data_IF_976414628720
#
_entry.id   IF_976414628720
#
_cell.length_a   1.000
_cell.length_b   1.000
_cell.length_c   1.000
_cell.angle_alpha   90.00
_cell.angle_beta   90.00
_cell.angle_gamma   90.00
#
_symmetry.space_group_name_H-M   'P 1'
#
loop_
_entity.id
_entity.type
_entity.pdbx_description
1 polymer ?
#
# COMPACT_ATOMS: atom_id res chain seq x y z
N UNK A 1 -83.22 -24.18 7.57
CA UNK A 1 -82.18 -24.68 6.67
C UNK A 1 -81.58 -23.93 5.99
N UNK A 2 -80.70 -22.94 6.06
CA UNK A 2 -79.43 -22.27 5.24
C UNK A 2 -78.48 -21.75 5.96
N UNK A 3 -76.94 -22.72 5.58
CA UNK A 3 -76.27 -22.94 6.35
C UNK A 3 -75.26 -21.91 4.80
N UNK A 4 -76.09 -21.16 4.77
CA UNK A 4 -75.18 -20.18 3.59
C UNK A 4 -74.58 -18.98 4.00
N UNK A 5 -74.63 -18.69 5.24
CA UNK A 5 -74.28 -17.76 5.72
C UNK A 5 -72.84 -17.63 6.27
N UNK A 6 -72.05 -19.03 6.85
CA UNK A 6 -71.32 -19.66 7.17
C UNK A 6 -70.47 -19.91 6.33
N UNK A 7 -70.50 -20.06 5.12
CA UNK A 7 -69.91 -20.29 3.82
C UNK A 7 -69.14 -18.92 3.20
N UNK A 8 -70.10 -18.06 3.10
CA UNK A 8 -69.42 -16.80 2.51
C UNK A 8 -68.64 -16.00 3.59
N UNK A 9 -68.88 -16.40 4.63
CA UNK A 9 -68.01 -15.80 6.33
C UNK A 9 -66.68 -16.44 5.82
N UNK A 10 -66.35 -17.58 5.70
CA UNK A 10 -65.13 -18.15 5.41
C UNK A 10 -64.66 -17.65 4.20
N UNK A 11 -65.15 -17.44 3.12
CA UNK A 11 -64.75 -16.51 1.60
C UNK A 11 -64.18 -15.67 2.05
N UNK A 12 -64.68 -14.58 2.80
CA UNK A 12 -64.14 -13.31 2.96
C UNK A 12 -62.73 -13.60 3.67
N UNK A 13 -63.07 -14.04 5.02
CA UNK A 13 -61.92 -14.80 5.82
C UNK A 13 -60.96 -14.83 4.93
N UNK A 14 -60.72 -15.84 3.50
CA UNK A 14 -59.83 -16.72 3.21
C UNK A 14 -59.08 -15.11 1.89
N UNK A 15 -60.05 -14.50 1.57
CA UNK A 15 -59.26 -13.16 0.80
C UNK A 15 -58.78 -12.11 1.57
N UNK A 16 -59.19 -12.26 2.69
CA UNK A 16 -58.36 -11.39 3.69
C UNK A 16 -56.75 -11.82 3.78
N UNK A 17 -56.86 -13.26 4.49
CA UNK A 17 -55.32 -13.81 4.53
C UNK A 17 -54.90 -13.92 2.99
N UNK A 18 -55.54 -14.35 1.65
CA UNK A 18 -54.75 -14.04 0.52
C UNK A 18 -53.78 -12.49 0.53
N UNK A 19 -54.91 -11.35 0.56
CA UNK A 19 -54.16 -10.22 0.74
C UNK A 19 -53.55 -9.75 1.71
N UNK A 20 -53.46 -10.19 3.08
CA UNK A 20 -52.50 -10.02 3.78
C UNK A 20 -50.96 -10.57 3.45
N UNK A 21 -50.80 -12.03 3.28
CA UNK A 21 -50.20 -12.35 2.72
C UNK A 21 -49.13 -11.81 1.71
N UNK A 22 -50.10 -11.29 0.46
CA UNK A 22 -49.14 -10.54 -0.47
C UNK A 22 -48.38 -9.31 -0.28
N UNK A 23 -49.22 -8.76 0.67
CA UNK A 23 -48.61 -7.57 1.36
C UNK A 23 -47.36 -7.93 1.86
N UNK A 24 -47.58 -9.16 2.92
CA UNK A 24 -46.30 -9.31 3.60
C UNK A 24 -44.84 -9.85 3.08
N UNK A 25 -45.46 -10.29 1.98
CA UNK A 25 -44.37 -10.97 0.66
C UNK A 25 -43.54 -9.57 -0.26
N UNK A 26 -44.32 -8.69 -0.14
CA UNK A 26 -44.25 -7.06 -1.06
C UNK A 26 -42.86 -7.10 -0.19
N UNK A 27 -43.35 -6.47 1.14
CA UNK A 27 -42.04 -6.03 1.65
C UNK A 27 -40.79 -6.94 2.17
N UNK A 28 -41.43 -7.69 2.61
CA UNK A 28 -40.07 -9.03 2.63
C UNK A 28 -39.01 -9.22 1.29
N UNK A 29 -39.50 -8.96 -0.13
CA UNK A 29 -39.44 -8.79 -1.39
C UNK A 29 -38.40 -7.45 -1.16
N UNK A 30 -38.76 -6.45 -0.85
CA UNK A 30 -37.77 -4.52 -0.99
C UNK A 30 -36.95 -4.95 0.22
N UNK A 31 -36.96 -5.63 1.23
CA UNK A 31 -35.60 -5.57 2.06
C UNK A 31 -34.75 -6.43 1.12
N UNK A 32 -35.37 -8.08 1.12
CA UNK A 32 -34.18 -8.80 -0.33
C UNK A 32 -33.57 -8.31 -0.89
N UNK A 33 -33.87 -7.46 -1.75
CA UNK A 33 -33.52 -6.71 -2.90
C UNK A 33 -32.12 -5.63 -2.04
N UNK A 34 -32.79 -4.92 -1.34
CA UNK A 34 -31.85 -4.19 -0.57
C UNK A 34 -30.90 -4.52 -0.22
N UNK A 35 -30.76 -5.63 0.74
CA UNK A 35 -29.79 -6.36 0.65
C UNK A 35 -29.00 -6.87 -0.09
N UNK A 36 -29.46 -7.81 -1.38
CA UNK A 36 -28.64 -7.90 -2.23
C UNK A 36 -27.96 -7.14 -3.29
N UNK A 37 -28.45 -5.75 -3.15
CA UNK A 37 -28.04 -4.43 -3.94
C UNK A 37 -27.00 -4.06 -2.86
N UNK A 38 -26.88 -4.14 -1.74
CA UNK A 38 -25.62 -3.57 -0.91
C UNK A 38 -24.23 -4.37 -0.70
N UNK A 39 -24.42 -5.82 -0.76
CA UNK A 39 -23.92 -6.80 -0.91
C UNK A 39 -23.70 -7.43 -2.23
N UNK A 40 -23.56 -6.84 -3.10
CA UNK A 40 -23.38 -6.39 -4.38
C UNK A 40 -22.19 -5.72 -4.84
N UNK A 41 -22.80 -4.38 -4.22
CA UNK A 41 -21.93 -3.17 -3.98
C UNK A 41 -20.51 -3.59 -3.06
N UNK A 42 -20.24 -3.76 -1.90
CA UNK A 42 -19.72 -4.46 -1.12
C UNK A 42 -19.06 -5.82 -1.54
N UNK A 43 -19.07 -6.27 -2.45
CA UNK A 43 -18.52 -7.41 -3.20
C UNK A 43 -17.58 -7.25 -4.34
N UNK A 44 -18.25 -5.66 -4.83
CA UNK A 44 -17.45 -5.41 -6.20
C UNK A 44 -16.22 -4.41 -5.64
N UNK A 45 -16.66 -3.66 -4.63
CA UNK A 45 -15.75 -2.60 -3.91
C UNK A 45 -14.47 -3.91 -3.55
N UNK A 46 -14.42 -4.60 -2.51
CA UNK A 46 -13.80 -5.59 -2.11
C UNK A 46 -13.18 -6.17 -3.39
N UNK A 47 -13.81 -6.53 -4.59
CA UNK A 47 -12.53 -6.80 -5.63
C UNK A 47 -11.85 -6.29 -6.38
N UNK A 48 -12.51 -4.90 -6.16
CA UNK A 48 -11.56 -3.84 -6.78
C UNK A 48 -10.15 -3.39 -5.71
N UNK A 49 -10.69 -3.35 -4.69
CA UNK A 49 -9.41 -3.12 -3.75
C UNK A 49 -8.95 -4.60 -3.26
N UNK A 50 -9.04 -5.80 -3.28
CA UNK A 50 -8.23 -7.09 -3.65
C UNK A 50 -7.42 -7.09 -4.95
N UNK A 51 -7.90 -6.31 -5.74
CA UNK A 51 -7.37 -6.49 -7.15
C UNK A 51 -6.24 -5.82 -7.56
N UNK A 52 -6.38 -4.75 -6.68
CA UNK A 52 -5.60 -3.31 -6.85
C UNK A 52 -4.25 -4.08 -5.90
N UNK A 53 -4.45 -4.01 -4.14
CA UNK A 53 -3.73 -4.67 -3.55
C UNK A 53 -2.73 -6.21 -3.86
N UNK A 54 -3.15 -7.02 -5.03
CA UNK A 54 -2.25 -7.78 -5.78
C UNK A 54 -1.44 -7.31 -7.26
N UNK A 55 -1.90 -6.27 -7.31
CA UNK A 55 -1.46 -6.01 -8.87
C UNK A 55 -0.56 -4.68 -8.55
N UNK A 56 -0.86 -3.83 -7.45
CA UNK A 56 -0.21 -3.11 -7.53
C UNK A 56 1.39 -3.35 -6.31
N UNK A 57 2.42 -3.49 -7.38
CA UNK A 57 3.50 -3.75 -6.71
C UNK A 57 4.97 -3.12 -7.52
N UNK A 58 5.36 -2.74 -6.27
CA UNK A 58 6.75 -1.91 -6.89
C UNK A 58 8.09 -3.07 -6.80
N UNK A 59 8.68 -2.70 -8.30
CA UNK A 59 9.91 -3.37 -8.19
C UNK A 59 11.13 -2.34 -7.44
N UNK A 60 11.67 -2.94 -6.55
CA UNK A 60 13.29 -2.72 -6.75
C UNK A 60 14.41 -3.21 -7.53
N UNK A 61 15.08 -1.64 -7.76
CA UNK A 61 15.81 -1.87 -8.86
C UNK A 61 17.16 -2.53 -8.43
N UNK A 62 17.86 -1.11 -8.89
CA UNK A 62 19.51 -0.87 -7.74
C UNK A 62 19.50 -0.66 -6.16
N UNK A 63 20.63 -0.76 -5.78
CA UNK A 63 20.53 -0.30 -4.20
C UNK A 63 21.81 0.11 -4.62
N UNK A 64 22.39 1.21 -4.83
CA UNK A 64 24.15 1.66 -4.42
C UNK A 64 24.11 2.23 -3.05
N UNK A 65 25.19 2.16 -2.42
CA UNK A 65 26.01 3.03 -1.18
C UNK A 65 26.79 3.68 -1.19
N UNK A 66 26.79 5.02 -0.83
CA UNK A 66 28.04 6.21 -0.85
C UNK A 66 28.32 6.22 0.73
N UNK A 67 29.47 6.64 0.93
CA UNK A 67 30.19 6.41 1.98
C UNK A 67 30.44 8.24 1.80
N UNK A 68 30.23 9.48 2.50
CA UNK A 68 30.22 10.60 2.44
C UNK A 68 31.33 10.56 3.15
N UNK A 69 32.40 11.32 2.69
CA UNK A 69 33.52 11.86 4.03
C UNK A 69 33.64 13.26 3.79
N UNK A 70 33.52 13.71 5.52
CA UNK A 70 33.26 15.17 5.95
C UNK A 70 34.79 15.71 6.37
N UNK A 71 35.76 14.86 6.04
CA UNK A 71 37.36 15.17 6.31
C UNK A 71 38.06 15.34 5.09
N UNK A 72 37.89 16.46 4.51
CA UNK A 72 38.84 16.74 3.35
C UNK A 72 40.26 16.63 3.38
N UNK A 73 41.00 16.96 4.68
CA UNK A 73 42.01 17.15 5.19
C UNK A 73 43.05 16.05 5.18
N UNK A 74 42.88 14.71 5.39
CA UNK A 74 43.66 13.38 4.88
C UNK A 74 43.25 13.02 3.64
N UNK A 75 45.03 12.70 3.06
CA UNK A 75 45.11 12.39 1.63
C UNK A 75 45.39 10.65 2.02
N UNK A 76 44.85 10.34 2.95
CA UNK A 76 45.12 8.45 3.10
C UNK A 76 43.49 8.39 2.54
N UNK A 77 43.39 7.28 2.20
CA UNK A 77 42.84 6.94 0.52
C UNK A 77 42.34 5.72 2.08
N UNK A 78 42.03 5.69 3.15
CA UNK A 78 41.26 4.90 3.88
C UNK A 78 39.92 5.66 3.99
N UNK A 79 38.61 5.39 3.38
CA UNK A 79 37.25 5.53 3.30
C UNK A 79 36.85 5.47 4.93
N UNK A 80 36.22 6.43 5.79
CA UNK A 80 34.96 6.00 6.98
C UNK A 80 34.41 4.58 6.15
N UNK A 81 34.87 3.86 6.78
CA UNK A 81 34.29 2.34 6.08
C UNK A 81 32.86 2.57 6.64
N UNK A 82 31.87 3.29 6.27
CA UNK A 82 30.49 3.82 6.54
C UNK A 82 29.83 4.29 5.56
N UNK A 83 28.80 3.55 5.22
CA UNK A 83 27.51 3.81 4.45
C UNK A 83 26.82 4.99 4.62
N UNK A 84 27.03 6.47 4.52
CA UNK A 84 26.00 7.66 4.60
C UNK A 84 25.04 7.97 3.97
N UNK A 85 25.20 7.40 2.69
CA UNK A 85 24.08 7.85 1.45
C UNK A 85 23.74 6.35 0.87
N UNK A 86 22.83 5.91 1.01
CA UNK A 86 21.72 4.93 -0.38
C UNK A 86 20.86 5.68 -1.08
N UNK A 87 21.15 5.32 -2.56
CA UNK A 87 20.29 5.45 -3.13
C UNK A 87 19.35 4.08 -3.62
N UNK A 88 18.57 4.00 -3.94
CA UNK A 88 17.35 2.66 -4.24
C UNK A 88 16.88 3.12 -5.46
N UNK A 89 16.79 2.57 -6.36
CA UNK A 89 15.99 2.65 -7.46
C UNK A 89 14.13 1.71 -7.45
N UNK A 90 13.06 2.68 -7.93
CA UNK A 90 11.66 2.27 -7.83
C UNK A 90 11.27 2.35 -9.09
N UNK A 91 10.76 1.53 -9.13
CA UNK A 91 10.10 1.31 -10.43
C UNK A 91 8.51 0.93 -10.50
N UNK A 92 7.62 0.63 -11.10
CA UNK A 92 6.21 0.06 -11.18
C UNK A 92 6.65 -1.18 -11.88
N UNK A 93 5.65 -2.28 -11.57
CA UNK A 93 5.66 -3.35 -11.72
C UNK A 93 4.56 -3.62 -12.91
N UNK A 94 4.87 -4.26 -13.89
CA UNK A 94 3.54 -4.63 -14.89
C UNK A 94 2.34 -4.81 -14.36
N UNK A 95 1.16 -3.69 -14.82
CA UNK A 95 0.07 -4.09 -14.20
C UNK A 95 -0.64 -3.27 -13.26
N UNK A 96 0.59 -2.80 -12.34
CA UNK A 96 0.32 -1.70 -11.21
C UNK A 96 -0.20 -0.83 -11.46
N UNK A 97 -1.04 0.26 -10.76
CA UNK A 97 -1.49 1.17 -11.06
C UNK A 97 -0.66 2.16 -10.47
N UNK A 98 -0.91 3.51 -10.57
CA UNK A 98 0.14 4.89 -10.14
C UNK A 98 0.55 4.83 -8.27
N UNK A 99 1.43 4.91 -7.95
CA UNK A 99 1.88 4.95 -6.72
C UNK A 99 2.09 5.95 -6.37
N UNK A 100 1.98 6.35 -4.95
CA UNK A 100 2.82 7.66 -4.28
C UNK A 100 3.84 7.29 -3.35
N UNK A 101 5.23 7.57 -3.83
CA UNK A 101 6.42 6.85 -2.94
C UNK A 101 6.10 7.87 -1.22
N UNK A 102 5.55 8.89 -1.26
CA UNK A 102 5.72 9.91 -0.13
C UNK A 102 4.93 8.93 0.89
N UNK A 103 4.01 8.39 0.99
CA UNK A 103 3.26 7.31 1.39
C UNK A 103 3.80 6.27 1.70
N UNK A 104 4.41 5.77 1.28
CA UNK A 104 5.52 4.26 1.32
C UNK A 104 6.70 4.18 3.03
N UNK A 105 6.72 3.36 3.18
CA UNK A 105 7.39 3.22 4.63
C UNK A 105 8.48 2.29 3.58
N UNK A 106 9.73 2.72 4.71
CA UNK A 106 10.77 1.78 4.28
C UNK A 106 11.33 1.78 5.42
N UNK A 107 11.56 -0.08 5.72
CA UNK A 107 12.73 -0.55 6.74
C UNK A 107 13.64 -0.63 6.65
N UNK A 108 14.34 0.03 7.09
CA UNK A 108 16.18 -0.46 6.85
C UNK A 108 16.44 -1.17 8.31
N UNK A 109 16.98 -2.72 8.15
CA UNK A 109 17.20 -3.21 9.21
C UNK A 109 18.98 -3.77 9.12
N UNK A 110 19.41 -3.77 10.75
CA UNK A 110 21.12 -3.78 9.98
C UNK A 110 21.13 -4.45 11.39
N UNK A 111 21.51 -6.06 11.43
CA UNK A 111 22.13 -6.90 12.73
C UNK A 111 20.87 -6.94 13.54
N UNK A 112 21.05 -6.34 14.73
CA UNK A 112 20.10 -6.32 15.78
C UNK A 112 19.40 -4.86 16.00
N UNK A 113 19.41 -3.75 14.88
CA UNK A 113 18.61 -2.81 14.91
C UNK A 113 17.80 -2.37 13.47
N UNK A 114 16.70 -2.15 13.87
CA UNK A 114 15.80 -1.74 12.58
C UNK A 114 15.04 -0.30 13.41
N UNK A 115 15.01 0.11 11.73
CA UNK A 115 14.64 1.98 11.79
C UNK A 115 13.51 1.88 10.64
N UNK A 116 12.50 2.23 11.13
CA UNK A 116 11.04 2.54 10.30
C UNK A 116 11.25 3.83 9.62
N UNK A 117 11.68 4.41 8.38
CA UNK A 117 11.17 5.81 7.95
C UNK A 117 10.40 5.50 7.27
N UNK A 118 9.48 6.86 7.26
CA UNK A 118 8.50 7.07 6.53
C UNK A 118 8.94 7.83 5.23
N UNK A 119 8.54 7.48 4.02
CA UNK A 119 8.41 8.47 2.84
C UNK A 119 8.36 9.69 2.81
N UNK A 120 7.60 10.60 3.49
CA UNK A 120 7.09 11.78 3.27
C UNK A 120 8.62 12.61 3.30
N UNK A 121 8.90 13.35 2.38
CA UNK A 121 9.57 14.21 2.28
C UNK A 121 9.52 15.75 3.03
N UNK A 122 7.83 16.18 3.17
CA UNK A 122 8.05 17.14 3.96
C UNK A 122 8.17 16.86 5.45
N UNK A 123 8.61 16.10 6.27
CA UNK A 123 8.76 15.65 7.11
C UNK A 123 10.07 15.24 8.08
N UNK A 124 10.87 14.48 6.57
CA UNK A 124 12.13 13.60 6.88
C UNK A 124 12.68 14.23 5.49
N UNK A 125 12.46 15.42 5.04
CA UNK A 125 13.54 15.89 3.61
C UNK A 125 15.15 16.05 4.01
N UNK A 126 15.39 15.80 5.50
CA UNK A 126 17.24 15.93 5.95
C UNK A 126 17.02 13.95 5.58
N UNK A 127 16.13 13.21 5.84
CA UNK A 127 16.60 11.82 5.38
C UNK A 127 16.08 11.45 4.25
N UNK A 128 15.29 11.68 3.25
CA UNK A 128 14.90 11.08 2.34
C UNK A 128 14.51 11.85 1.17
N UNK A 129 15.40 11.88 0.04
CA UNK A 129 15.53 12.92 -1.32
C UNK A 129 14.95 11.97 -2.40
N UNK A 130 14.09 13.04 -3.08
CA UNK A 130 13.56 11.80 -4.68
C UNK A 130 14.20 12.34 -5.55
N UNK A 131 14.71 11.73 -6.75
CA UNK A 131 15.11 12.39 -7.27
C UNK A 131 14.50 11.09 -9.24
N UNK A 132 13.83 11.75 -10.13
CA UNK A 132 13.57 11.62 -10.72
C UNK A 132 14.50 11.39 -11.95
N UNK A 133 14.52 9.92 -12.68
CA UNK A 133 15.27 9.76 -13.62
C UNK A 133 14.78 10.19 -15.13
N UNK A 134 13.39 9.71 -15.03
CA UNK A 134 12.59 9.31 -16.79
C UNK A 134 11.06 9.21 -15.72
N UNK A 135 10.48 10.19 -16.75
CA UNK A 135 9.12 10.39 -16.69
C UNK A 135 8.79 11.80 -15.94
N UNK A 136 8.86 12.87 -16.12
CA UNK A 136 8.24 14.36 -16.15
C UNK A 136 8.27 15.18 -15.06
N UNK A 137 8.23 16.36 -14.71
CA UNK A 137 7.95 17.27 -13.55
C UNK A 137 9.42 17.45 -12.67
N UNK A 138 9.95 18.30 -12.06
CA UNK A 138 10.75 18.01 -10.84
C UNK A 138 9.78 18.46 -9.89
N UNK A 139 9.73 17.50 -8.80
CA UNK A 139 9.23 17.75 -7.87
C UNK A 139 7.75 16.82 -7.45
N UNK A 140 7.19 15.81 -8.45
CA UNK A 140 5.94 15.05 -7.78
C UNK A 140 6.63 13.60 -7.39
N UNK A 141 6.21 12.72 -6.05
CA UNK A 141 6.77 12.02 -5.75
C UNK A 141 5.87 10.72 -6.29
N UNK A 142 4.86 10.75 -7.72
CA UNK A 142 4.32 9.50 -7.74
C UNK A 142 5.16 8.75 -8.74
N UNK A 143 5.20 7.54 -9.15
CA UNK A 143 5.44 7.04 -10.52
C UNK A 143 3.95 6.38 -10.61
N UNK A 144 3.78 7.57 -12.16
CA UNK A 144 2.66 6.88 -12.92
C UNK A 144 2.82 6.32 -13.78
N UNK A 145 3.62 5.64 -14.46
CA UNK A 145 4.29 4.56 -15.40
C UNK A 145 5.08 3.86 -15.16
N UNK A 146 5.20 2.72 -15.63
CA UNK A 146 5.92 1.35 -15.66
C UNK A 146 7.35 1.48 -15.91
N UNK A 147 7.39 2.86 -17.36
CA UNK A 147 8.24 3.34 -17.26
C UNK A 147 9.20 4.20 -16.80
N UNK A 148 8.47 4.98 -15.55
CA UNK A 148 8.91 5.99 -14.72
C UNK A 148 10.28 5.43 -13.68
N UNK A 149 11.07 6.26 -13.10
CA UNK A 149 12.14 5.39 -12.49
C UNK A 149 12.37 6.88 -11.55
N UNK A 150 12.23 6.45 -10.26
CA UNK A 150 12.12 6.87 -9.42
C UNK A 150 14.00 6.86 -8.53
N UNK A 151 14.72 6.99 -7.86
CA UNK A 151 15.76 7.24 -7.26
C UNK A 151 15.46 7.65 -6.06
N UNK A 152 15.44 7.40 -4.43
CA UNK A 152 14.83 7.48 -3.36
C UNK A 152 16.43 7.43 -2.50
N UNK A 153 16.62 8.77 -2.12
CA UNK A 153 18.35 8.76 -1.66
C UNK A 153 17.49 8.74 0.10
N UNK A 154 18.21 7.55 0.75
CA UNK A 154 18.19 8.22 2.47
C UNK A 154 19.83 8.45 2.19
N UNK A 155 19.79 9.31 3.59
CA UNK A 155 20.52 9.76 4.26
C UNK A 155 20.60 9.54 5.26
N UNK A 156 21.95 8.55 6.01
CA UNK A 156 21.96 7.38 6.95
C UNK A 156 22.43 8.05 7.95
N UNK A 157 22.75 9.46 7.95
CA UNK A 157 23.84 9.97 9.12
C UNK A 157 22.48 10.89 10.16
N UNK A 158 21.37 11.00 9.97
CA UNK A 158 20.23 12.25 10.53
C UNK A 158 19.55 10.55 10.77
N UNK A 159 19.53 9.68 10.52
CA UNK A 159 18.43 8.48 11.21
C UNK A 159 19.01 7.88 12.36
N UNK A 160 18.42 8.46 13.57
CA UNK A 160 18.48 8.01 15.01
C UNK A 160 18.25 6.98 15.24
N UNK A 161 18.74 6.06 14.96
CA UNK A 161 18.56 4.49 15.21
C UNK A 161 19.33 3.29 14.07
N UNK A 162 19.94 3.51 12.90
CA UNK A 162 20.66 2.89 12.41
C UNK A 162 21.84 2.27 12.65
N UNK A 163 22.21 1.23 12.74
CA UNK A 163 23.78 1.01 12.95
C UNK A 163 24.20 1.33 11.65
N UNK A 164 25.27 2.35 12.29
CA UNK A 164 26.09 2.28 10.98
C UNK A 164 27.15 1.04 10.41
N UNK A 165 27.01 1.11 9.14
CA UNK A 165 27.22 -0.24 8.56
C UNK A 165 29.01 0.06 7.99
N UNK A 166 29.59 -1.00 8.41
CA UNK A 166 31.00 -0.97 8.12
C UNK A 166 31.21 -1.66 6.67
N UNK A 167 31.90 -0.71 6.10
CA UNK A 167 32.46 -1.16 4.60
C UNK A 167 33.26 -2.25 4.56
N UNK A 168 32.42 -3.61 4.32
CA UNK A 168 32.45 -4.57 3.89
C UNK A 168 33.29 -4.99 2.65
N UNK A 169 34.43 -4.07 2.23
CA UNK A 169 35.30 -4.90 1.14
C UNK A 169 35.22 -5.92 0.97
N UNK A 170 34.70 -6.67 -0.44
CA UNK A 170 35.00 -7.57 -1.43
C UNK A 170 35.13 -8.68 -0.46
N UNK A 171 34.57 -9.86 -0.01
CA UNK A 171 34.55 -11.10 0.28
C UNK A 171 33.67 -11.99 1.39
N UNK A 172 32.14 -11.87 1.27
CA UNK A 172 31.73 -13.22 1.67
C UNK A 172 30.40 -12.95 1.18
N UNK A 173 29.94 -13.93 0.35
CA UNK A 173 28.23 -13.94 0.19
C UNK A 173 27.79 -14.27 1.23
N UNK A 174 26.32 -13.51 1.21
CA UNK A 174 25.36 -13.67 2.28
C UNK A 174 24.90 -12.62 3.60
N UNK A 175 25.23 -11.34 2.87
CA UNK A 175 25.37 -10.51 3.96
C UNK A 175 23.68 -9.97 2.84
N UNK A 176 22.04 -11.07 3.72
CA UNK A 176 21.47 -10.38 3.16
C UNK A 176 20.58 -9.23 3.74
N UNK A 177 20.94 -8.18 2.87
CA UNK A 177 20.25 -7.17 3.09
C UNK A 177 18.79 -7.12 2.75
N UNK A 178 17.86 -7.35 3.66
CA UNK A 178 16.44 -8.17 3.04
C UNK A 178 15.48 -6.74 3.98
N UNK A 179 15.74 -5.68 2.62
CA UNK A 179 14.62 -4.70 2.94
C UNK A 179 12.93 -5.55 2.33
N UNK A 180 12.89 -5.02 3.36
CA UNK A 180 11.09 -5.37 3.90
C UNK A 180 10.22 -4.43 3.65
N UNK A 181 9.87 -3.65 2.47
CA UNK A 181 8.71 -2.80 1.90
C UNK A 181 7.39 -3.53 2.76
N UNK A 182 7.00 -2.53 3.85
CA UNK A 182 5.47 -3.38 3.81
C UNK A 182 4.84 -1.88 4.23
N UNK A 183 3.84 -1.92 2.35
CA UNK A 183 2.74 -1.25 2.74
C UNK A 183 2.30 -1.49 3.73
N UNK A 184 2.14 -0.69 4.87
CA UNK A 184 0.96 -0.49 5.67
C UNK A 184 0.09 0.45 5.11
N UNK A 185 -0.88 0.03 4.48
CA UNK A 185 -2.14 0.75 4.20
C UNK A 185 -3.32 1.12 5.54
N UNK A 186 -3.04 2.46 5.97
CA UNK A 186 -3.43 3.04 7.21
C UNK A 186 -4.97 3.58 6.84
N UNK A 187 -5.79 2.91 7.60
CA UNK A 187 -7.33 2.55 7.35
C UNK A 187 -7.82 3.87 8.42
#
# INVERSE_FOLDING_TARGET
>A
MLNTENRGQVGIGTLIVFIAMVLVAAIAAGVLINTAGLLQAQAQQTGQETTAEVSDLIQVGKIVGYEYKDDLDQTSLEGNQKIEVLNASFRLAAGSDAINLSKASYTLSSGSNATVISGNNRTNGDVISYYPIQGFQKETSILADVEDLMVVRFNLTNVSGSARYPNQTRSSWLCRLRLAIYLQTSR
#
